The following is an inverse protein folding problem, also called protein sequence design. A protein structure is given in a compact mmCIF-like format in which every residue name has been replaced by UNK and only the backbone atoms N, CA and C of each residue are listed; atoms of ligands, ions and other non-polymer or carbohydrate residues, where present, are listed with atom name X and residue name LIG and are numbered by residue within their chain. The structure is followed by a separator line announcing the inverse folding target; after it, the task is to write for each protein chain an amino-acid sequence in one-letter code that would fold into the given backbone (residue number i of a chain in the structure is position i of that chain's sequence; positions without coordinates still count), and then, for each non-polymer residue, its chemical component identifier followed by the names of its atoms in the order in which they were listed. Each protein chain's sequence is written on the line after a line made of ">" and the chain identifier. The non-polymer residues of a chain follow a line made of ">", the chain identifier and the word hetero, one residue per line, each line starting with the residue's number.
data_IF_734551823266
#
_entry.id   IF_734551823266
#
_cell.length_a   1.000
_cell.length_b   1.000
_cell.length_c   1.000
_cell.angle_alpha   90.00
_cell.angle_beta   90.00
_cell.angle_gamma   90.00
#
_symmetry.space_group_name_H-M   'P 1'
#
loop_
_entity.id
_entity.type
_entity.pdbx_description
1 polymer ?
#
# COMPACT_ATOMS: atom_id res chain seq x y z
N UNK A 1 8.07 -23.95 -7.87
CA UNK A 1 9.08 -22.83 -8.82
C UNK A 1 9.22 -22.64 -7.48
N UNK A 2 10.97 -23.18 -7.65
CA UNK A 2 11.65 -22.27 -6.59
C UNK A 2 12.50 -20.66 -6.66
N UNK A 3 11.42 -20.06 -5.56
CA UNK A 3 11.49 -19.07 -5.13
C UNK A 3 13.05 -18.73 -5.67
N UNK A 4 13.64 -17.57 -6.49
CA UNK A 4 14.73 -16.92 -6.49
C UNK A 4 15.33 -16.39 -5.45
N UNK A 5 16.30 -15.77 -5.05
CA UNK A 5 16.99 -15.15 -4.30
C UNK A 5 15.62 -14.30 -4.08
N UNK A 6 15.38 -13.63 -2.53
CA UNK A 6 14.43 -12.25 -2.56
C UNK A 6 15.03 -11.19 -3.40
N UNK A 7 14.34 -10.35 -4.05
CA UNK A 7 14.95 -9.29 -4.57
C UNK A 7 15.93 -8.23 -3.48
N UNK A 8 17.00 -7.91 -3.61
CA UNK A 8 17.98 -7.49 -3.24
C UNK A 8 18.39 -5.92 -3.48
N UNK A 9 17.67 -5.80 -4.85
CA UNK A 9 18.15 -4.14 -5.49
C UNK A 9 16.63 -3.72 -6.23
N UNK A 10 16.56 -2.55 -6.45
CA UNK A 10 15.44 -1.54 -6.94
C UNK A 10 15.03 -2.37 -8.36
N UNK A 11 16.19 -2.70 -8.82
CA UNK A 11 16.30 -3.01 -10.77
C UNK A 11 15.59 -4.90 -10.07
N UNK A 12 16.05 -5.33 -9.53
CA UNK A 12 15.12 -6.54 -9.18
C UNK A 12 13.75 -6.37 -9.43
N UNK A 13 13.56 -5.57 -8.40
CA UNK A 13 11.38 -5.70 -8.37
C UNK A 13 11.09 -4.85 -9.88
N UNK A 14 11.57 -4.40 -11.00
CA UNK A 14 11.34 -4.22 -12.15
C UNK A 14 11.00 -5.53 -12.92
N UNK A 15 11.24 -6.78 -12.40
CA UNK A 15 11.36 -7.85 -13.27
C UNK A 15 9.35 -8.48 -12.38
N UNK A 16 8.87 -8.32 -11.31
CA UNK A 16 7.98 -8.81 -10.82
C UNK A 16 6.78 -8.02 -11.30
N UNK A 17 5.98 -9.19 -11.29
CA UNK A 17 4.17 -8.71 -11.89
C UNK A 17 3.89 -7.77 -10.61
N UNK A 18 3.07 -6.62 -11.26
CA UNK A 18 2.45 -5.99 -10.01
C UNK A 18 1.21 -5.88 -9.79
N UNK A 19 0.46 -5.64 -8.72
CA UNK A 19 -0.52 -5.39 -8.55
C UNK A 19 -0.68 -4.28 -7.63
N UNK A 20 -1.60 -2.94 -8.20
CA UNK A 20 -1.71 -1.69 -7.28
C UNK A 20 -3.03 -1.19 -7.25
N UNK A 21 -2.95 -0.07 -6.78
CA UNK A 21 -4.63 0.27 -6.52
C UNK A 21 -4.52 1.39 -8.15
N UNK A 22 -5.42 1.93 -8.26
CA UNK A 22 -5.88 2.77 -9.49
C UNK A 22 -4.56 3.60 -9.71
N UNK A 23 -5.29 4.12 -10.91
CA UNK A 23 -4.23 4.97 -11.79
C UNK A 23 -3.89 6.16 -11.09
N UNK A 24 -2.95 6.74 -11.07
CA UNK A 24 -2.77 8.24 -10.38
C UNK A 24 -3.21 8.82 -9.03
N UNK A 25 -2.68 7.54 -8.46
CA UNK A 25 -2.31 7.35 -6.68
C UNK A 25 -1.13 8.21 -6.37
N UNK A 26 -1.31 9.01 -5.29
CA UNK A 26 0.21 8.99 -5.08
C UNK A 26 1.28 8.26 -4.55
N UNK A 27 1.02 6.77 -4.29
CA UNK A 27 1.54 5.80 -3.97
C UNK A 27 2.34 5.18 -5.64
N UNK A 28 1.45 5.42 -7.04
CA UNK A 28 1.94 5.24 -8.21
C UNK A 28 2.92 5.86 -8.14
N UNK A 29 2.42 7.31 -8.35
CA UNK A 29 3.53 8.40 -8.74
C UNK A 29 5.04 8.55 -7.62
N UNK A 30 4.54 7.94 -6.30
CA UNK A 30 6.08 7.68 -5.61
C UNK A 30 6.79 6.75 -5.97
N UNK A 31 6.16 5.49 -6.02
CA UNK A 31 6.55 3.97 -7.01
C UNK A 31 7.60 4.67 -8.08
N UNK A 32 6.66 5.06 -8.96
CA UNK A 32 7.65 5.44 -10.15
C UNK A 32 8.54 6.56 -9.89
N UNK A 33 8.65 7.61 -9.25
CA UNK A 33 9.52 8.54 -8.66
C UNK A 33 10.72 7.72 -8.15
N UNK A 34 10.75 6.86 -7.19
CA UNK A 34 11.92 5.98 -6.82
C UNK A 34 12.77 5.22 -7.68
N UNK A 35 11.88 4.38 -8.75
CA UNK A 35 12.92 3.65 -10.05
C UNK A 35 13.68 4.59 -10.97
N UNK A 36 13.02 5.98 -11.58
CA UNK A 36 13.53 6.92 -11.81
C UNK A 36 14.94 7.38 -11.26
N UNK A 37 14.85 7.85 -10.33
CA UNK A 37 15.59 8.42 -9.43
C UNK A 37 16.58 7.18 -9.41
N UNK A 38 16.81 6.27 -9.58
CA UNK A 38 17.69 4.94 -9.81
C UNK A 38 18.32 4.57 -10.81
N UNK A 39 17.47 5.63 -11.65
CA UNK A 39 17.74 5.10 -13.28
C UNK A 39 17.63 3.60 -13.48
N UNK A 40 16.69 3.36 -13.05
CA UNK A 40 15.71 2.03 -13.69
C UNK A 40 14.30 2.05 -14.25
N UNK A 41 13.97 1.09 -14.83
CA UNK A 41 12.47 0.98 -15.51
C UNK A 41 11.68 1.01 -14.57
N UNK A 42 10.32 1.97 -14.87
CA UNK A 42 8.97 1.51 -13.46
C UNK A 42 8.43 0.50 -14.07
N UNK A 43 7.96 0.06 -13.34
CA UNK A 43 7.40 -1.60 -12.90
C UNK A 43 6.13 -1.50 -14.03
N UNK A 44 5.88 -2.43 -14.71
CA UNK A 44 4.81 -2.87 -15.53
C UNK A 44 3.90 -3.34 -14.50
N UNK A 45 2.48 -2.64 -14.68
CA UNK A 45 1.67 -2.85 -13.81
C UNK A 45 0.65 -3.76 -14.21
N UNK A 46 0.58 -4.72 -13.97
CA UNK A 46 -0.58 -6.07 -14.67
C UNK A 46 -2.05 -5.85 -13.92
N UNK A 47 -2.20 -5.67 -12.81
CA UNK A 47 -3.55 -5.50 -12.24
C UNK A 47 -3.79 -4.27 -11.26
N UNK A 48 -4.50 -3.26 -11.99
CA UNK A 48 -5.66 -2.06 -10.79
C UNK A 48 -6.40 -2.79 -10.52
N UNK A 49 -6.04 -2.47 -8.69
CA UNK A 49 -7.22 -2.97 -8.18
C UNK A 49 -7.67 -1.98 -6.22
N UNK A 50 -8.76 -1.15 -6.09
CA UNK A 50 -8.46 -1.21 -4.80
C UNK A 50 -9.12 -1.51 -4.06
N UNK A 51 -9.42 -3.41 -4.20
CA UNK A 51 -10.05 -3.98 -3.32
C UNK A 51 -8.81 -4.73 -2.30
N UNK A 52 -8.27 -4.50 -1.07
CA UNK A 52 -7.73 -5.20 -0.70
C UNK A 52 -8.20 -6.93 -0.27
N UNK A 53 -9.09 -6.76 -0.59
CA UNK A 53 -9.44 -8.66 -0.32
C UNK A 53 -8.66 -9.34 -1.60
N UNK A 54 -9.01 -8.41 -3.17
CA UNK A 54 -8.58 -8.92 -4.16
C UNK A 54 -7.00 -8.42 -4.54
N UNK A 55 -5.95 -7.97 -3.86
CA UNK A 55 -4.34 -7.74 -3.70
C UNK A 55 -4.19 -9.00 -2.73
N UNK A 56 -5.06 -9.50 -1.52
CA UNK A 56 -4.28 -10.04 -0.71
C UNK A 56 -4.73 -11.74 -1.91
N UNK A 57 -5.52 -11.66 -2.40
CA UNK A 57 -5.68 -13.41 -3.31
C UNK A 57 -4.97 -13.65 -4.15
N UNK A 58 -4.32 -12.01 -5.04
CA UNK A 58 -3.41 -12.15 -5.74
C UNK A 58 -1.80 -12.49 -5.50
N UNK A 59 -1.57 -12.05 -4.32
CA UNK A 59 -0.17 -12.13 -3.27
C UNK A 59 0.04 -13.75 -2.81
N UNK A 60 -1.09 -14.39 -2.41
CA UNK A 60 -1.34 -15.91 -2.09
C UNK A 60 -1.14 -16.62 -3.18
N UNK A 61 -1.82 -16.58 -4.64
CA UNK A 61 -2.11 -17.48 -5.32
C UNK A 61 -1.11 -17.02 -6.83
N UNK A 62 -0.24 -16.06 -6.45
CA UNK A 62 0.24 -15.28 -7.44
C UNK A 62 1.56 -15.13 -7.09
N UNK A 63 2.82 -14.88 -8.67
CA UNK A 63 4.03 -14.62 -7.75
C UNK A 63 4.14 -13.03 -8.01
N UNK A 64 3.00 -12.42 -7.43
CA UNK A 64 3.04 -10.70 -7.74
C UNK A 64 3.51 -10.23 -6.55
N UNK A 65 3.75 -9.18 -7.05
CA UNK A 65 4.47 -8.25 -5.68
C UNK A 65 2.89 -6.73 -5.38
N UNK A 66 3.56 -5.85 -4.48
CA UNK A 66 2.26 -4.60 -3.86
C UNK A 66 2.87 -3.79 -3.17
N UNK A 67 2.41 -2.65 -2.64
CA UNK A 67 2.97 -1.81 -1.57
C UNK A 67 1.65 -1.83 -0.77
N UNK A 68 1.80 -1.74 0.26
CA UNK A 68 0.28 -1.91 0.99
C UNK A 68 0.91 -1.28 2.70
N UNK A 69 0.26 0.21 3.27
CA UNK A 69 0.23 0.11 4.59
C UNK A 69 0.62 -0.57 5.47
N UNK A 70 1.95 -0.62 6.14
CA UNK A 70 1.52 -1.88 7.83
C UNK A 70 0.56 -2.32 8.34
N UNK A 71 -0.41 -0.86 8.42
CA UNK A 71 -1.39 -0.95 9.46
C UNK A 71 -2.75 -1.79 8.72
N UNK A 72 -2.23 -1.87 6.96
CA UNK A 72 -3.02 -2.75 6.16
C UNK A 72 -3.51 -3.74 6.33
N UNK A 73 -2.75 -4.52 7.06
CA UNK A 73 -2.35 -6.00 7.70
C UNK A 73 -2.17 -6.46 9.31
N UNK A 74 -2.93 -7.73 9.42
CA UNK A 74 -3.00 -7.87 10.77
C UNK A 74 -1.98 -9.11 10.30
N UNK A 75 -1.36 -9.65 11.57
CA UNK A 75 -1.08 -10.82 11.55
C UNK A 75 -1.74 -12.28 11.19
N UNK A 76 -3.23 -12.20 10.94
CA UNK A 76 -3.73 -13.50 9.81
C UNK A 76 -3.81 -13.33 9.09
N UNK A 77 -3.83 -12.16 8.49
CA UNK A 77 -3.83 -11.61 7.10
C UNK A 77 -2.36 -11.70 6.05
N UNK A 78 -1.50 -11.78 7.26
CA UNK A 78 0.00 -12.11 6.14
C UNK A 78 0.55 -13.26 6.27
N UNK A 79 -0.46 -14.57 6.67
CA UNK A 79 -0.45 -16.02 6.70
C UNK A 79 -0.38 -16.05 4.83
N UNK A 80 1.38 -16.57 4.60
CA UNK A 80 1.66 -17.05 3.39
C UNK A 80 1.69 -15.65 2.47
N UNK A 81 2.33 -14.59 2.92
CA UNK A 81 2.38 -13.16 2.61
C UNK A 81 3.66 -12.98 3.02
N UNK A 82 4.92 -12.71 2.15
CA UNK A 82 6.05 -12.20 3.17
C UNK A 82 6.21 -10.78 2.98
N UNK A 83 6.89 -9.90 3.84
CA UNK A 83 7.20 -8.49 3.95
C UNK A 83 8.58 -8.49 3.18
N UNK A 84 8.64 -7.75 2.29
CA UNK A 84 10.05 -7.18 1.81
C UNK A 84 9.88 -5.75 2.39
N UNK A 85 11.66 -5.79 3.27
CA UNK A 85 12.02 -4.46 3.38
C UNK A 85 12.97 -3.46 2.73
N UNK A 86 12.29 -2.23 2.44
CA UNK A 86 12.46 -1.53 1.42
C UNK A 86 12.90 -0.35 2.09
N UNK A 87 14.09 -0.07 2.99
CA UNK A 87 14.48 1.10 3.23
C UNK A 87 14.56 2.49 2.77
N UNK A 88 14.86 2.51 1.36
CA UNK A 88 14.79 3.25 0.42
C UNK A 88 12.99 3.96 -0.28
N UNK A 89 12.10 2.91 0.45
CA UNK A 89 10.69 3.40 -0.20
C UNK A 89 9.96 4.14 1.22
N UNK A 90 9.80 5.59 1.55
CA UNK A 90 9.13 5.58 2.40
C UNK A 90 7.83 6.94 1.86
N UNK A 91 6.62 6.05 2.08
CA UNK A 91 5.68 6.61 1.84
C UNK A 91 4.87 7.00 3.43
N UNK A 92 4.52 8.13 2.94
CA UNK A 92 3.60 8.62 4.62
C UNK A 92 2.08 8.46 4.03
N UNK A 93 0.92 7.79 4.75
CA UNK A 93 -0.67 7.96 4.14
C UNK A 93 -0.66 8.96 5.62
N UNK A 94 -1.36 10.26 5.00
CA UNK A 94 -2.14 10.84 6.01
C UNK A 94 -3.88 10.50 5.62
N UNK A 95 -4.47 10.00 6.71
CA UNK A 95 -5.59 10.02 6.91
C UNK A 95 -6.39 11.13 7.47
N UNK A 96 -7.44 11.52 6.75
CA UNK A 96 -8.58 13.01 7.28
C UNK A 96 -10.01 12.25 7.40
N UNK A 97 -10.63 13.17 8.17
CA UNK A 97 -11.86 13.21 8.28
C UNK A 97 -12.38 14.33 7.53
N UNK A 98 -13.10 13.88 7.09
CA UNK A 98 -13.91 14.67 6.17
C UNK A 98 -15.41 15.39 6.31
N UNK A 99 -15.39 16.54 6.39
CA UNK A 99 -17.23 16.58 6.83
C UNK A 99 -17.58 18.12 5.71
N UNK A 100 -18.65 17.90 5.46
CA UNK A 100 -19.51 18.80 4.41
C UNK A 100 -19.18 20.11 5.12
N UNK A 101 -18.60 21.14 4.38
CA UNK A 101 -18.63 22.81 5.12
C UNK A 101 -19.88 23.00 5.53
N UNK A 102 -19.53 23.31 6.74
CA UNK A 102 -20.96 23.82 7.78
C UNK A 102 -22.19 23.48 8.23
N UNK A 103 -21.52 21.90 8.12
CA UNK A 103 -21.89 20.67 8.60
C UNK A 103 -21.81 20.84 10.17
N UNK A 104 -22.99 20.85 10.85
CA UNK A 104 -22.97 20.72 12.37
C UNK A 104 -22.96 19.12 12.55
N UNK A 105 -21.45 18.90 13.40
CA UNK A 105 -22.13 17.34 13.66
C UNK A 105 -22.64 16.74 14.43
N UNK A 106 -23.66 15.79 15.08
CA UNK A 106 -24.10 15.53 15.85
C UNK A 106 -23.56 15.08 16.96
N UNK A 107 -23.60 15.03 18.46
CA UNK A 107 -23.28 14.93 19.75
C UNK A 107 -22.39 13.31 19.57
N UNK A 108 -23.00 12.40 19.13
CA UNK A 108 -22.34 10.74 19.17
C UNK A 108 -21.46 11.17 17.62
N UNK A 109 -21.73 11.92 16.21
CA UNK A 109 -20.92 11.86 15.63
C UNK A 109 -19.49 12.60 16.43
N UNK A 110 -19.58 13.66 16.96
CA UNK A 110 -18.33 14.04 17.45
C UNK A 110 -17.50 13.12 18.32
N UNK A 111 -17.97 12.42 19.17
CA UNK A 111 -17.66 11.29 19.97
C UNK A 111 -16.70 10.75 19.50
N UNK A 112 -17.39 9.77 18.11
CA UNK A 112 -16.75 8.68 17.21
C UNK A 112 -15.55 9.69 16.79
N UNK A 113 -15.93 11.14 16.34
CA UNK A 113 -14.70 11.83 15.33
C UNK A 113 -13.31 11.86 16.54
N UNK A 114 -13.42 12.14 17.65
CA UNK A 114 -12.55 12.12 18.86
C UNK A 114 -11.98 11.21 19.33
N UNK A 115 -12.98 9.86 19.41
CA UNK A 115 -12.29 8.76 19.76
C UNK A 115 -11.68 8.40 18.48
N UNK A 116 -11.81 8.37 17.23
CA UNK A 116 -10.45 7.69 16.21
C UNK A 116 -9.63 8.45 16.10
N UNK A 117 -9.26 10.14 16.65
CA UNK A 117 -8.60 11.12 16.62
C UNK A 117 -6.82 10.54 17.56
N UNK A 118 -7.86 10.20 18.97
CA UNK A 118 -7.18 9.51 19.79
C UNK A 118 -5.89 8.30 19.33
N UNK A 119 -7.24 7.17 19.22
CA UNK A 119 -6.44 5.81 18.50
C UNK A 119 -5.87 6.26 16.97
N UNK A 120 -5.86 7.05 16.75
CA UNK A 120 -4.65 6.99 15.33
C UNK A 120 -3.19 7.64 15.61
N UNK A 121 -3.05 8.65 17.57
CA UNK A 121 -1.96 8.71 17.73
C UNK A 121 -1.00 7.48 17.99
N UNK A 122 -1.77 6.59 18.64
CA UNK A 122 -0.85 5.52 19.12
C UNK A 122 -0.40 4.65 18.04
#
# INVERSE_FOLDING_TARGET
>A
MRLGLPPASIADLSRYKWVLPRMGTKLQTELNRVFLLKGEEVPVVNVLTSSLYTTRAFLRRTDMMTILARSALSEKDTAGIAALEQPWFSLQREAFLATLKGMKLPPAVRTAVQKSATEAAE
#
